data_IF_012570021967
#
_entry.id   IF_012570021967
#
_cell.length_a   1.000
_cell.length_b   1.000
_cell.length_c   1.000
_cell.angle_alpha   90.00
_cell.angle_beta   90.00
_cell.angle_gamma   90.00
#
_symmetry.space_group_name_H-M   'P 1'
#
loop_
_entity.id
_entity.type
_entity.pdbx_description
1 polymer ?
#
# COMPACT_ATOMS: atom_id res chain seq x y z
N UNK A 1 -10.43 5.63 31.32
CA UNK A 1 -10.53 7.03 31.27
C UNK A 1 -12.54 7.20 30.90
N UNK A 2 -12.93 8.19 31.51
CA UNK A 2 -13.94 7.96 31.24
C UNK A 2 -14.49 8.76 29.92
N UNK A 3 -15.65 8.38 29.46
CA UNK A 3 -16.14 8.58 27.92
C UNK A 3 -16.71 9.77 28.02
N UNK A 4 -16.37 10.91 27.30
CA UNK A 4 -17.23 12.10 27.07
C UNK A 4 -18.53 11.92 26.15
N UNK A 5 -19.82 11.98 26.18
CA UNK A 5 -20.82 12.02 24.85
C UNK A 5 -21.15 13.20 24.94
N UNK A 6 -21.67 13.42 23.73
CA UNK A 6 -22.37 14.56 23.17
C UNK A 6 -23.81 13.96 22.02
N UNK A 7 -24.49 15.07 22.36
CA UNK A 7 -25.74 14.84 21.67
C UNK A 7 -26.47 15.62 20.70
N UNK A 8 -27.30 15.35 19.90
CA UNK A 8 -28.37 16.62 19.01
C UNK A 8 -27.52 17.22 18.31
N UNK A 9 -27.95 18.68 18.24
CA UNK A 9 -27.41 19.68 17.36
C UNK A 9 -25.73 19.86 17.87
N UNK A 10 -25.35 20.04 18.84
CA UNK A 10 -23.90 20.00 19.30
C UNK A 10 -23.01 19.15 18.72
N UNK A 11 -23.26 17.76 19.02
CA UNK A 11 -22.31 16.73 18.03
C UNK A 11 -22.58 16.79 16.68
N UNK A 12 -23.85 16.74 15.77
CA UNK A 12 -23.18 17.20 14.42
C UNK A 12 -22.84 18.36 14.17
N UNK A 13 -23.12 19.17 14.69
CA UNK A 13 -22.00 20.45 14.77
C UNK A 13 -20.47 20.26 14.32
N UNK A 14 -20.00 19.65 15.45
CA UNK A 14 -18.28 19.53 15.67
C UNK A 14 -18.24 18.04 14.86
N UNK A 15 -18.81 17.08 14.42
CA UNK A 15 -18.78 16.71 13.67
C UNK A 15 -18.43 16.95 12.02
N UNK A 16 -19.52 17.98 11.31
CA UNK A 16 -19.64 18.63 10.78
C UNK A 16 -18.72 19.59 10.44
N UNK A 17 -17.57 20.32 11.56
CA UNK A 17 -16.30 20.75 11.47
C UNK A 17 -15.34 20.13 11.27
N UNK A 18 -15.40 19.16 11.79
CA UNK A 18 -14.21 18.12 11.75
C UNK A 18 -14.30 18.03 10.33
N UNK A 19 -15.66 17.70 9.38
CA UNK A 19 -15.76 16.91 8.22
C UNK A 19 -15.45 17.66 7.17
N UNK A 20 -15.75 19.53 7.28
CA UNK A 20 -15.60 20.21 6.97
C UNK A 20 -13.65 21.05 6.41
N UNK A 21 -13.22 20.50 7.95
CA UNK A 21 -11.79 20.98 7.97
C UNK A 21 -11.12 20.19 7.14
N UNK A 22 -11.51 18.81 7.15
CA UNK A 22 -10.46 18.33 6.43
C UNK A 22 -10.91 18.60 4.72
N UNK A 23 -12.51 18.07 4.66
CA UNK A 23 -12.03 18.52 3.24
C UNK A 23 -12.06 19.25 2.36
N UNK A 24 -11.54 21.01 3.24
CA UNK A 24 -11.79 21.92 2.82
C UNK A 24 -9.81 22.20 2.58
N UNK A 25 -9.53 21.37 3.44
CA UNK A 25 -7.72 21.28 3.26
C UNK A 25 -7.64 20.53 2.03
N UNK A 26 -8.22 19.18 1.58
CA UNK A 26 -8.23 18.34 0.47
C UNK A 26 -8.30 19.10 -1.12
N UNK A 27 -9.67 19.44 -0.54
CA UNK A 27 -10.19 20.16 -1.85
C UNK A 27 -9.41 21.86 -2.69
N UNK A 28 -8.54 22.08 -2.18
CA UNK A 28 -7.78 23.06 -2.73
C UNK A 28 -6.76 22.43 -3.87
N UNK A 29 -6.45 21.44 -3.78
CA UNK A 29 -5.49 20.31 -4.80
C UNK A 29 -6.24 20.03 -5.66
N UNK A 30 -7.50 20.09 -6.07
CA UNK A 30 -8.36 19.20 -6.63
C UNK A 30 -8.58 20.24 -8.08
N UNK A 31 -8.34 19.40 -9.42
CA UNK A 31 -8.49 20.01 -10.57
C UNK A 31 -7.10 21.04 -11.06
N UNK A 32 -7.27 21.37 -12.16
CA UNK A 32 -6.56 22.42 -13.08
C UNK A 32 -6.07 23.40 -12.20
N UNK A 33 -6.56 24.17 -11.62
CA UNK A 33 -6.07 25.04 -10.65
C UNK A 33 -5.25 24.40 -9.44
N UNK A 34 -5.76 23.11 -9.29
CA UNK A 34 -5.38 22.51 -7.90
C UNK A 34 -3.90 23.54 -7.05
N UNK A 35 -3.50 23.52 -6.04
CA UNK A 35 -2.40 24.00 -5.54
C UNK A 35 -2.10 22.84 -4.71
N UNK A 36 -0.47 23.21 -4.34
CA UNK A 36 -0.05 22.40 -3.33
C UNK A 36 -0.21 22.76 -2.04
N UNK A 37 -0.20 21.93 -1.06
CA UNK A 37 -0.08 21.89 0.11
C UNK A 37 1.30 22.04 1.05
N UNK A 38 1.48 22.31 1.70
CA UNK A 38 2.55 22.48 2.75
C UNK A 38 2.07 21.84 4.38
N UNK A 39 2.94 20.58 4.00
CA UNK A 39 2.64 19.82 5.92
C UNK A 39 4.28 20.24 6.64
N UNK A 40 3.79 21.11 7.52
CA UNK A 40 4.58 20.97 8.71
C UNK A 40 5.32 19.62 9.21
N UNK A 41 6.76 19.47 9.34
CA UNK A 41 7.40 17.99 9.91
C UNK A 41 7.50 18.81 11.45
N UNK A 42 7.39 17.73 12.30
CA UNK A 42 8.52 18.05 13.69
C UNK A 42 9.94 17.95 13.33
N UNK A 43 10.61 17.04 12.67
CA UNK A 43 11.99 17.38 12.17
C UNK A 43 12.35 17.15 10.64
N UNK A 44 12.98 17.82 10.11
CA UNK A 44 13.22 17.71 8.43
C UNK A 44 12.76 18.90 8.10
N UNK A 45 12.63 18.74 6.34
CA UNK A 45 12.11 20.03 5.62
C UNK A 45 10.43 19.49 5.52
N UNK A 46 9.58 20.78 5.41
CA UNK A 46 8.31 20.62 5.45
C UNK A 46 8.28 20.01 3.94
N UNK A 47 6.84 19.04 3.77
CA UNK A 47 6.53 18.17 3.02
C UNK A 47 5.60 19.05 1.74
N UNK A 48 5.48 18.97 0.59
CA UNK A 48 4.81 19.47 -0.19
C UNK A 48 4.55 18.88 -1.40
N UNK A 49 3.29 18.60 -1.27
CA UNK A 49 2.73 17.85 -1.91
C UNK A 49 1.18 17.98 -2.46
N UNK A 50 0.49 17.74 -3.70
CA UNK A 50 -0.76 17.71 -4.75
C UNK A 50 -1.91 16.80 -4.38
N UNK A 51 -1.22 15.60 -3.51
CA UNK A 51 -1.69 14.79 -3.29
C UNK A 51 -2.57 14.43 -2.44
N UNK A 52 -4.23 14.27 -2.54
CA UNK A 52 -5.43 14.47 -1.20
C UNK A 52 -4.89 13.55 -0.69
N UNK A 53 -4.86 12.46 -0.43
CA UNK A 53 -4.89 11.15 0.37
C UNK A 53 -3.77 11.50 1.10
N UNK A 54 -2.77 11.99 1.07
CA UNK A 54 -1.29 12.06 1.92
C UNK A 54 -2.04 13.21 3.12
N UNK A 55 -2.69 14.21 2.14
CA UNK A 55 -2.93 15.66 2.92
C UNK A 55 -3.83 15.40 3.72
N UNK A 56 -5.12 14.22 3.34
CA UNK A 56 -6.32 13.99 4.29
C UNK A 56 -5.22 12.80 5.69
N UNK A 57 -4.30 12.33 5.75
CA UNK A 57 -3.68 11.45 6.39
C UNK A 57 -2.88 12.11 7.58
N UNK A 58 -2.45 13.49 7.37
CA UNK A 58 -1.91 14.87 8.16
C UNK A 58 -3.03 15.03 8.78
N UNK A 59 -4.15 15.42 8.32
CA UNK A 59 -5.11 16.42 9.59
C UNK A 59 -5.44 15.89 10.41
N UNK A 60 -5.08 16.05 11.75
CA UNK A 60 -5.64 16.59 12.88
C UNK A 60 -5.98 17.47 13.56
N UNK A 61 -7.27 17.19 14.04
CA UNK A 61 -7.84 18.33 14.98
C UNK A 61 -7.71 18.08 16.40
N UNK A 62 -7.58 19.60 17.10
CA UNK A 62 -7.49 19.80 18.74
C UNK A 62 -8.73 19.33 19.32
N UNK A 63 -9.88 19.30 19.07
CA UNK A 63 -11.23 19.04 19.44
C UNK A 63 -11.76 17.64 19.23
N UNK A 64 -11.91 17.04 20.08
CA UNK A 64 -11.97 15.66 19.45
C UNK A 64 -13.25 15.25 19.32
N UNK A 65 -14.26 15.32 19.21
CA UNK A 65 -15.32 15.59 18.31
C UNK A 65 -15.27 16.03 16.90
N UNK A 66 -14.60 16.88 16.94
CA UNK A 66 -14.42 17.53 15.18
C UNK A 66 -13.34 16.49 14.73
N UNK A 67 -12.40 15.74 15.70
CA UNK A 67 -11.16 14.73 14.99
C UNK A 67 -11.88 14.10 14.71
N UNK A 68 -13.07 13.30 15.79
CA UNK A 68 -13.77 12.49 15.03
C UNK A 68 -14.35 12.44 13.81
N UNK A 69 -15.00 13.67 13.40
CA UNK A 69 -15.43 14.05 11.66
C UNK A 69 -14.72 13.82 10.87
N UNK A 70 -13.34 14.80 11.03
CA UNK A 70 -12.53 14.30 10.33
C UNK A 70 -11.49 13.16 9.80
N UNK A 71 -11.40 12.18 10.85
CA UNK A 71 -11.27 10.59 10.92
C UNK A 71 -12.31 9.30 9.73
N UNK A 72 -13.15 10.03 9.87
CA UNK A 72 -14.41 9.70 9.05
C UNK A 72 -14.05 9.81 7.61
N UNK A 73 -13.86 11.34 7.22
CA UNK A 73 -13.82 11.48 6.14
C UNK A 73 -12.14 11.01 5.42
N UNK A 74 -11.08 11.24 6.26
CA UNK A 74 -9.83 11.12 6.23
C UNK A 74 -10.25 9.06 5.55
N UNK A 75 -10.94 8.08 6.27
CA UNK A 75 -11.19 6.94 6.07
C UNK A 75 -11.68 6.91 4.21
N UNK A 76 -12.83 7.77 3.94
CA UNK A 76 -13.03 7.37 2.58
C UNK A 76 -12.01 7.44 2.30
N UNK A 77 -11.06 8.69 2.26
CA UNK A 77 -9.82 9.25 1.04
C UNK A 77 -9.14 8.37 1.19
N UNK A 78 -8.46 7.56 2.37
CA UNK A 78 -7.53 6.38 2.32
C UNK A 78 -8.13 4.86 1.48
N UNK A 79 -9.28 4.69 1.96
CA UNK A 79 -9.96 3.36 1.30
C UNK A 79 -10.74 3.79 -0.29
N UNK A 80 -11.06 4.79 -0.86
CA UNK A 80 -10.28 5.15 -2.53
C UNK A 80 -9.45 5.06 -2.82
N UNK A 81 -8.20 5.42 -2.03
CA UNK A 81 -6.79 5.19 -2.29
C UNK A 81 -6.12 3.68 -2.96
N UNK A 82 -6.84 2.77 -1.34
CA UNK A 82 -6.21 1.72 -1.73
C UNK A 82 -7.42 1.11 -2.81
N UNK A 83 -8.71 1.09 -3.10
CA UNK A 83 -8.92 0.39 -4.00
C UNK A 83 -9.20 0.77 -5.37
N UNK A 84 -8.75 1.87 -5.64
CA UNK A 84 -8.24 2.28 -6.97
C UNK A 84 -7.30 3.29 -7.42
N UNK A 85 -6.67 3.85 -6.32
CA UNK A 85 -5.66 4.40 -6.13
C UNK A 85 -5.27 6.15 -6.78
N UNK A 86 -6.47 6.56 -7.05
CA UNK A 86 -6.90 7.94 -7.54
C UNK A 86 -8.72 7.99 -7.36
N UNK A 87 -8.54 9.67 -7.47
CA UNK A 87 -9.97 9.85 -7.03
C UNK A 87 -10.44 10.46 -5.63
N UNK A 88 -9.12 10.04 -4.53
CA UNK A 88 -9.11 10.61 -3.24
C UNK A 88 -9.62 11.47 -2.97
N UNK A 89 -9.38 12.86 -3.95
CA UNK A 89 -10.22 14.04 -3.81
C UNK A 89 -11.09 14.68 -3.90
N UNK A 90 -11.49 13.99 -5.41
CA UNK A 90 -13.47 13.98 -5.32
C UNK A 90 -13.74 13.01 -4.50
N UNK A 91 -13.71 12.05 -4.04
CA UNK A 91 -14.18 11.36 -2.61
C UNK A 91 -14.79 12.10 -1.93
N UNK A 92 -13.73 12.63 -1.57
CA UNK A 92 -13.46 13.48 0.10
C UNK A 92 -14.75 14.62 -0.37
N UNK A 93 -14.63 15.46 -0.84
CA UNK A 93 -15.21 16.45 -1.50
C UNK A 93 -16.76 16.28 -2.36
N UNK A 94 -16.90 14.81 -2.13
CA UNK A 94 -18.30 13.94 -2.10
C UNK A 94 -19.23 14.05 -1.46
N UNK A 95 -17.83 13.08 -0.31
CA UNK A 95 -18.48 13.07 1.23
C UNK A 95 -19.04 14.30 1.86
N UNK A 96 -18.19 15.45 2.11
CA UNK A 96 -18.20 16.54 2.62
C UNK A 96 -20.07 16.70 1.94
N UNK A 97 -19.67 16.84 0.68
CA UNK A 97 -21.52 17.23 0.38
C UNK A 97 -22.79 16.65 1.09
N UNK A 98 -22.36 15.67 0.32
CA UNK A 98 -22.93 14.21 0.79
C UNK A 98 -23.76 14.63 2.43
N UNK A 99 -22.62 14.56 3.63
CA UNK A 99 -22.74 14.56 4.91
C UNK A 99 -23.26 16.19 4.95
N UNK A 100 -22.87 16.94 4.59
CA UNK A 100 -23.46 18.37 4.61
C UNK A 100 -25.11 18.87 4.29
N UNK A 101 -25.81 18.16 3.18
CA UNK A 101 -26.65 18.43 2.74
C UNK A 101 -27.49 17.05 3.60
N UNK A 102 -27.06 15.79 4.23
CA UNK A 102 -27.96 15.27 5.56
C UNK A 102 -28.03 15.64 6.45
N UNK A 103 -26.96 16.63 7.02
CA UNK A 103 -27.47 16.82 8.15
C UNK A 103 -28.47 18.24 8.58
N UNK A 104 -28.44 18.71 6.94
CA UNK A 104 -29.42 20.18 7.11
C UNK A 104 -31.08 19.33 6.93
N UNK A 105 -31.14 17.75 5.94
CA UNK A 105 -32.24 17.53 6.07
C UNK A 105 -32.77 16.93 7.68
N UNK A 106 -31.36 16.53 8.39
CA UNK A 106 -32.02 15.59 9.24
C UNK A 106 -32.14 16.89 10.45
N UNK A 107 -31.57 18.20 10.57
CA UNK A 107 -31.48 18.63 11.45
C UNK A 107 -33.41 19.60 11.03
N UNK A 108 -33.95 19.51 9.92
CA UNK A 108 -35.04 19.87 9.18
C UNK A 108 -35.92 19.22 9.86
N UNK A 109 -35.69 17.84 10.38
CA UNK A 109 -36.43 16.77 11.44
C UNK A 109 -37.36 15.80 10.10
N UNK A 110 -36.29 15.59 8.76
CA UNK A 110 -36.19 14.05 7.89
C UNK A 110 -36.00 13.01 8.68
N UNK A 111 -36.37 12.09 8.77
CA UNK A 111 -36.18 10.55 9.48
C UNK A 111 -35.11 10.09 8.70
N UNK A 112 -33.38 10.22 9.60
CA UNK A 112 -32.34 9.67 9.58
C UNK A 112 -32.56 8.60 8.53
N UNK A 113 -33.05 7.05 8.66
CA UNK A 113 -33.16 6.02 8.33
C UNK A 113 -33.92 5.84 6.82
N UNK A 114 -34.75 7.06 6.73
CA UNK A 114 -35.19 7.23 5.26
C UNK A 114 -34.31 7.96 4.27
N UNK A 115 -33.57 8.37 5.16
CA UNK A 115 -32.75 9.79 4.26
C UNK A 115 -31.66 8.48 3.82
N UNK A 116 -31.43 7.51 4.99
CA UNK A 116 -30.35 6.61 4.46
C UNK A 116 -30.43 5.52 3.20
N UNK A 117 -31.57 5.22 3.48
CA UNK A 117 -32.22 3.72 2.14
C UNK A 117 -32.21 4.93 0.95
N UNK A 118 -32.66 6.25 1.46
CA UNK A 118 -32.94 7.04 -0.42
C UNK A 118 -31.44 7.27 -1.21
N UNK A 119 -30.41 7.19 0.17
CA UNK A 119 -28.89 7.56 -0.18
C UNK A 119 -28.40 6.12 -0.96
N UNK A 120 -29.06 4.99 -0.17
CA UNK A 120 -28.38 3.82 -0.62
C UNK A 120 -28.81 3.33 -2.46
N UNK A 121 -30.28 3.36 -2.78
CA UNK A 121 -30.89 3.47 -3.71
C UNK A 121 -30.13 4.66 -4.89
N UNK A 122 -29.99 5.72 -4.42
CA UNK A 122 -29.03 6.75 -5.38
C UNK A 122 -27.95 6.53 -5.51
N UNK A 123 -27.53 5.76 -4.55
CA UNK A 123 -25.53 5.05 -5.25
C UNK A 123 -25.77 4.25 -5.67
N UNK A 124 -26.97 3.03 -5.54
CA UNK A 124 -26.70 1.63 -6.72
C UNK A 124 -27.26 2.33 -7.74
N UNK A 125 -28.04 3.78 -8.18
CA UNK A 125 -28.50 3.75 -9.69
C UNK A 125 -27.10 4.79 -10.11
N UNK A 126 -26.83 5.45 -9.13
CA UNK A 126 -25.35 5.99 -9.72
C UNK A 126 -23.87 5.75 -10.53
N UNK A 127 -23.69 4.17 -9.48
CA UNK A 127 -22.71 3.22 -9.88
C UNK A 127 -23.22 2.55 -11.08
N UNK A 128 -24.42 1.99 -11.54
CA UNK A 128 -24.58 1.41 -12.19
C UNK A 128 -24.66 1.96 -13.43
N UNK A 129 -24.96 3.73 -13.61
CA UNK A 129 -24.86 4.54 -14.54
C UNK A 129 -23.40 4.87 -14.91
N UNK A 130 -22.61 5.11 -13.86
CA UNK A 130 -21.16 5.38 -14.12
C UNK A 130 -20.34 4.01 -15.05
N UNK A 131 -20.92 2.84 -14.79
CA UNK A 131 -20.41 1.51 -15.29
C UNK A 131 -21.15 1.82 -16.84
N UNK A 132 -22.04 2.32 -16.96
CA UNK A 132 -22.33 2.59 -18.78
C UNK A 132 -21.63 3.12 -19.62
N UNK A 133 -21.16 4.54 -18.34
CA UNK A 133 -20.30 5.29 -18.93
C UNK A 133 -18.80 5.35 -19.03
N UNK A 134 -17.88 4.33 -18.55
CA UNK A 134 -16.97 4.26 -18.49
C UNK A 134 -16.59 3.52 -19.47
N UNK A 135 -15.11 3.97 -19.97
CA UNK A 135 -14.38 3.14 -21.36
C UNK A 135 -13.79 2.16 -20.61
N UNK A 136 -13.29 1.08 -21.06
CA UNK A 136 -12.56 0.04 -20.83
C UNK A 136 -10.76 0.60 -21.37
N UNK A 137 -10.26 0.51 -20.19
CA UNK A 137 -8.42 1.02 -21.29
C UNK A 137 -8.10 -0.08 -21.65
N UNK A 138 -8.37 -1.40 -21.47
CA UNK A 138 -7.96 -2.27 -22.22
C UNK A 138 -6.25 -2.30 -22.47
N UNK A 139 -5.84 -3.04 -23.46
CA UNK A 139 -4.29 -3.44 -23.96
C UNK A 139 -3.92 -2.14 -24.64
N UNK A 140 -4.92 -0.69 -24.98
CA UNK A 140 -4.00 0.70 -25.58
C UNK A 140 -3.27 1.32 -24.81
N UNK A 141 -2.28 1.09 -25.22
CA UNK A 141 -1.06 1.19 -24.69
C UNK A 141 -1.06 2.78 -24.33
N UNK A 142 -1.75 3.58 -25.55
CA UNK A 142 -1.96 5.27 -25.50
C UNK A 142 -2.77 6.10 -24.51
N UNK A 143 -3.99 5.08 -23.87
CA UNK A 143 -4.99 5.13 -23.23
C UNK A 143 -4.21 5.17 -21.84
N UNK A 144 -3.52 3.87 -21.73
CA UNK A 144 -2.50 3.53 -20.44
C UNK A 144 -2.03 4.92 -20.06
N UNK A 145 -0.85 5.46 -20.97
CA UNK A 145 0.00 6.41 -21.07
C UNK A 145 -1.35 8.01 -20.68
N UNK A 146 -1.99 8.16 -20.89
CA UNK A 146 -2.90 9.11 -20.82
C UNK A 146 -3.87 9.47 -19.35
N UNK A 147 -3.33 8.04 -18.64
CA UNK A 147 -3.92 7.60 -17.19
C UNK A 147 -3.24 7.84 -16.08
N UNK A 148 -1.72 7.23 -16.59
CA UNK A 148 -0.82 7.63 -16.15
C UNK A 148 0.20 9.15 -16.06
N UNK A 149 -0.29 9.56 -17.14
CA UNK A 149 0.21 11.22 -17.00
C UNK A 149 -0.70 11.90 -16.50
N UNK A 150 -2.16 11.86 -15.85
CA UNK A 150 -3.12 12.53 -15.69
C UNK A 150 -2.79 11.92 -14.17
N UNK A 151 -2.24 10.53 -13.66
CA UNK A 151 -2.53 10.24 -12.15
C UNK A 151 -0.92 10.87 -11.93
N UNK A 152 -0.15 11.51 -12.88
CA UNK A 152 1.36 12.22 -12.31
C UNK A 152 0.87 13.61 -12.35
N UNK A 153 -0.03 14.37 -12.23
CA UNK A 153 -0.54 15.33 -12.80
C UNK A 153 -0.04 16.39 -14.03
N UNK A 154 -0.48 15.60 -14.62
CA UNK A 154 0.03 15.75 -16.10
C UNK A 154 1.11 16.00 -16.44
N UNK A 155 2.06 15.19 -15.86
CA UNK A 155 3.49 15.09 -16.30
C UNK A 155 3.64 14.15 -17.11
N UNK A 156 3.82 14.16 -18.60
CA UNK A 156 4.33 13.32 -19.86
C UNK A 156 4.98 12.40 -19.83
N UNK A 157 6.17 13.05 -19.02
CA UNK A 157 7.50 12.12 -18.95
C UNK A 157 7.11 10.96 -18.08
N UNK A 158 6.59 10.85 -17.09
CA UNK A 158 5.66 10.32 -16.13
C UNK A 158 5.11 8.90 -16.99
N UNK A 159 3.94 9.72 -17.50
CA UNK A 159 3.30 9.02 -18.22
C UNK A 159 3.52 8.02 -18.94
N UNK A 160 4.80 8.12 -20.03
CA UNK A 160 5.22 7.67 -20.82
C UNK A 160 6.11 6.60 -20.14
N UNK A 161 7.22 6.75 -19.43
CA UNK A 161 7.32 5.65 -18.60
C UNK A 161 7.05 4.90 -18.10
N UNK A 162 5.75 5.28 -17.41
CA UNK A 162 4.64 4.02 -16.96
C UNK A 162 4.23 3.23 -18.09
N UNK A 163 3.93 3.46 -19.26
CA UNK A 163 3.17 3.34 -20.49
C UNK A 163 4.53 2.38 -20.94
N UNK A 164 5.63 2.37 -21.27
CA UNK A 164 6.57 1.75 -21.54
C UNK A 164 7.01 0.48 -20.40
N UNK A 165 6.68 0.53 -19.51
CA UNK A 165 6.86 -0.10 -18.00
C UNK A 165 5.97 -1.13 -18.14
N UNK A 166 4.38 -0.55 -18.32
CA UNK A 166 3.31 -1.43 -18.74
C UNK A 166 3.30 -2.38 -20.14
N UNK A 167 4.07 -2.02 -21.12
CA UNK A 167 4.31 -2.20 -22.31
C UNK A 167 5.32 -3.70 -22.00
N UNK A 168 6.14 -3.73 -21.47
CA UNK A 168 7.24 -4.63 -21.03
C UNK A 168 6.80 -5.83 -20.11
N UNK A 169 5.85 -5.41 -19.02
CA UNK A 169 5.49 -6.42 -17.43
C UNK A 169 3.95 -7.11 -17.94
N UNK A 170 2.98 -6.46 -19.18
CA UNK A 170 1.83 -6.53 -19.30
C UNK A 170 0.77 -6.14 -18.41
N UNK A 171 -0.47 -6.84 -18.29
CA UNK A 171 -1.32 -5.87 -17.69
C UNK A 171 -0.98 -6.71 -16.09
N UNK A 172 -0.63 -8.08 -15.71
CA UNK A 172 -0.63 -8.55 -14.86
C UNK A 172 0.40 -8.79 -13.83
N UNK A 173 1.81 -7.67 -14.44
CA UNK A 173 2.74 -7.42 -14.26
C UNK A 173 2.78 -6.57 -12.78
N UNK A 174 3.66 -6.07 -12.25
CA UNK A 174 3.36 -5.06 -10.99
C UNK A 174 4.88 -4.09 -11.56
N UNK A 175 4.17 -3.06 -11.35
CA UNK A 175 5.04 -1.50 -11.30
C UNK A 175 5.49 -1.51 -10.01
N UNK A 176 6.45 -1.49 -9.23
CA UNK A 176 6.98 -0.64 -8.31
C UNK A 176 7.57 0.78 -8.43
N UNK A 177 7.48 1.69 -7.59
CA UNK A 177 8.37 3.19 -8.09
C UNK A 177 9.35 3.02 -6.61
N UNK A 178 10.72 3.39 -6.54
CA UNK A 178 11.79 4.07 -5.54
C UNK A 178 12.52 4.97 -6.01
N UNK A 179 13.15 5.35 -4.84
CA UNK A 179 13.64 6.11 -5.15
C UNK A 179 15.39 5.50 -5.47
N UNK A 180 15.76 6.43 -6.95
CA UNK A 180 16.90 5.95 -7.74
C UNK A 180 18.25 6.69 -6.51
N UNK A 181 18.85 6.24 -6.40
CA UNK A 181 20.82 6.76 -5.77
C UNK A 181 21.29 7.26 -7.37
N UNK A 182 20.83 7.53 -8.39
CA UNK A 182 21.11 8.18 -9.48
C UNK A 182 20.32 9.56 -10.06
N UNK A 183 20.92 10.45 -10.46
CA UNK A 183 19.82 11.71 -11.01
C UNK A 183 18.87 11.18 -12.40
N UNK A 184 19.33 9.98 -12.54
CA UNK A 184 18.46 9.69 -13.79
C UNK A 184 17.43 8.70 -13.13
N UNK A 185 15.81 9.02 -14.04
CA UNK A 185 14.82 7.89 -13.61
C UNK A 185 14.88 6.71 -14.92
N UNK A 186 15.03 6.10 -14.22
CA UNK A 186 15.23 4.30 -15.14
C UNK A 186 14.16 3.60 -14.83
N UNK A 187 13.79 2.82 -16.12
CA UNK A 187 12.80 1.72 -15.93
C UNK A 187 13.48 0.32 -16.18
N UNK A 188 13.51 -0.03 -14.90
CA UNK A 188 14.28 -1.73 -15.00
C UNK A 188 13.19 -2.28 -15.23
N UNK A 189 12.73 -3.24 -15.73
CA UNK A 189 12.17 -4.81 -15.96
C UNK A 189 12.82 -5.72 -15.15
N UNK A 190 12.13 -6.64 -14.25
CA UNK A 190 12.81 -8.07 -13.41
C UNK A 190 11.64 -9.37 -13.71
N UNK A 191 12.15 -10.22 -14.70
CA UNK A 191 11.75 -11.28 -14.50
C UNK A 191 11.48 -11.93 -13.02
N UNK A 192 10.51 -12.32 -12.78
CA UNK A 192 9.85 -13.00 -11.70
C UNK A 192 9.28 -12.17 -10.39
N UNK A 193 9.21 -12.36 -9.26
CA UNK A 193 8.53 -11.35 -8.60
C UNK A 193 9.47 -10.16 -7.63
N UNK A 194 9.27 -8.88 -7.44
CA UNK A 194 10.22 -7.97 -6.93
C UNK A 194 9.49 -7.98 -5.24
N UNK A 195 10.30 -7.94 -4.22
CA UNK A 195 8.84 -7.30 -3.15
C UNK A 195 10.20 -7.06 -1.79
N UNK A 196 9.36 -5.96 -1.14
CA UNK A 196 9.65 -4.88 -0.33
C UNK A 196 10.85 -5.25 0.93
N UNK A 197 11.20 -6.69 1.23
CA UNK A 197 12.17 -6.77 2.34
C UNK A 197 13.23 -8.22 1.97
N UNK A 198 14.32 -6.87 2.39
CA UNK A 198 15.32 -7.85 2.26
C UNK A 198 16.36 -9.18 3.33
N UNK A 199 17.13 -9.56 3.07
CA UNK A 199 17.83 -10.16 3.85
C UNK A 199 17.97 -9.72 5.20
N UNK A 200 17.93 -10.49 6.23
CA UNK A 200 17.80 -10.89 8.03
C UNK A 200 18.84 -10.47 8.22
N UNK A 201 20.18 -10.77 7.92
CA UNK A 201 21.12 -10.54 7.88
C UNK A 201 22.27 -9.96 6.75
N UNK A 202 22.82 -8.81 7.55
CA UNK A 202 24.24 -8.35 6.47
C UNK A 202 24.82 -9.64 5.97
N UNK A 203 25.20 -10.29 7.00
CA UNK A 203 26.07 -11.55 6.93
C UNK A 203 25.79 -12.98 6.05
N UNK A 204 24.58 -12.94 5.19
CA UNK A 204 24.29 -13.38 4.02
C UNK A 204 24.64 -12.57 2.62
N UNK A 205 24.88 -12.06 2.63
CA UNK A 205 25.33 -11.13 1.57
C UNK A 205 26.80 -11.90 0.53
N UNK A 206 27.11 -11.95 -0.32
CA UNK A 206 27.60 -12.18 -1.08
C UNK A 206 28.63 -11.78 -1.71
N UNK A 207 27.80 -10.46 -2.48
CA UNK A 207 28.89 -9.38 -2.75
C UNK A 207 28.72 -8.13 -1.64
N UNK A 208 30.12 -7.71 -1.10
CA UNK A 208 30.52 -7.18 0.03
C UNK A 208 30.28 -5.25 -0.63
N UNK A 209 30.14 -5.30 -2.27
CA UNK A 209 30.58 -4.11 -3.15
C UNK A 209 29.37 -3.48 -2.96
N UNK A 210 28.78 -4.48 -3.25
CA UNK A 210 27.29 -4.03 -3.33
C UNK A 210 25.90 -4.04 -2.50
N UNK A 211 26.97 -5.15 -1.49
CA UNK A 211 25.79 -5.37 -0.49
C UNK A 211 24.48 -6.10 -0.83
N UNK A 212 24.83 -7.33 -1.60
CA UNK A 212 23.68 -7.92 -2.41
C UNK A 212 24.16 -9.31 -1.88
N UNK A 213 23.17 -10.43 -2.07
CA UNK A 213 23.24 -11.58 -1.78
C UNK A 213 22.38 -12.36 -2.79
N UNK A 214 23.08 -12.70 -4.03
CA UNK A 214 23.08 -13.66 -5.12
C UNK A 214 23.68 -15.16 -5.32
N UNK A 215 22.43 -15.75 -4.97
CA UNK A 215 22.26 -17.34 -5.39
C UNK A 215 21.60 -17.84 -6.96
N UNK A 216 22.29 -18.30 -7.69
CA UNK A 216 21.79 -19.04 -8.42
C UNK A 216 21.04 -20.40 -8.38
N UNK A 217 19.71 -20.54 -8.89
CA UNK A 217 18.65 -21.67 -8.46
C UNK A 217 18.67 -22.77 -7.46
N UNK A 218 18.70 -21.49 -6.30
CA UNK A 218 18.49 -21.86 -4.99
C UNK A 218 17.39 -22.52 -4.91
N UNK A 219 17.31 -23.86 -3.80
CA UNK A 219 15.68 -24.22 -3.37
C UNK A 219 15.33 -22.74 -2.27
N UNK A 220 13.58 -23.08 -2.68
CA UNK A 220 13.41 -21.94 -1.67
C UNK A 220 12.68 -22.69 -0.29
N UNK A 221 12.52 -22.28 0.78
CA UNK A 221 11.35 -22.80 1.81
C UNK A 221 10.83 -21.24 2.37
N UNK A 222 9.49 -21.83 2.27
CA UNK A 222 8.57 -20.79 2.27
C UNK A 222 7.72 -21.02 3.40
N UNK A 223 7.27 -20.08 4.73
CA UNK A 223 6.75 -20.33 5.79
C UNK A 223 6.16 -18.69 6.57
N UNK A 224 5.02 -18.90 6.68
CA UNK A 224 4.65 -17.83 7.98
C UNK A 224 5.06 -18.53 8.90
N UNK A 225 6.13 -19.16 9.58
CA UNK A 225 6.43 -19.44 11.07
C UNK A 225 7.34 -18.46 11.43
N UNK A 226 7.67 -18.48 12.32
CA UNK A 226 8.65 -17.74 12.84
C UNK A 226 9.86 -18.58 13.31
N UNK A 227 11.00 -18.84 12.31
CA UNK A 227 12.10 -20.30 13.04
C UNK A 227 12.87 -19.31 13.62
N UNK A 228 13.26 -20.07 15.37
CA UNK A 228 14.11 -19.76 16.44
C UNK A 228 14.97 -20.97 16.89
N UNK A 229 14.28 -21.67 16.33
CA UNK A 229 15.61 -23.01 16.64
C UNK A 229 15.96 -23.89 15.18
N UNK A 230 17.42 -24.04 15.65
CA UNK A 230 17.87 -25.43 14.32
C UNK A 230 17.21 -26.53 13.99
N UNK A 231 16.34 -27.03 15.36
CA UNK A 231 15.50 -28.08 15.40
C UNK A 231 14.36 -28.00 14.23
N UNK A 232 14.36 -26.67 13.98
CA UNK A 232 12.93 -26.88 13.21
C UNK A 232 13.04 -26.67 11.71
N UNK A 233 14.15 -26.44 11.23
CA UNK A 233 14.48 -26.59 9.84
C UNK A 233 15.52 -27.77 9.27
N UNK A 234 15.78 -28.62 10.50
CA UNK A 234 17.09 -29.49 10.24
C UNK A 234 16.98 -30.06 8.86
N UNK A 235 15.75 -31.31 8.99
CA UNK A 235 14.98 -32.38 7.95
C UNK A 235 15.18 -31.28 6.72
N UNK A 236 15.37 -29.86 6.46
CA UNK A 236 15.64 -29.47 4.55
C UNK A 236 17.18 -28.85 4.72
N UNK A 237 17.52 -28.78 6.21
CA UNK A 237 19.15 -28.20 5.79
C UNK A 237 19.66 -29.49 5.34
N UNK A 238 19.62 -31.07 6.07
CA UNK A 238 20.51 -31.31 5.84
C UNK A 238 20.45 -32.02 4.50
N UNK A 239 19.31 -32.51 4.02
CA UNK A 239 19.50 -32.66 2.18
C UNK A 239 20.22 -31.52 1.67
N UNK A 240 20.08 -29.91 1.99
CA UNK A 240 20.43 -29.44 1.18
C UNK A 240 21.64 -29.22 1.27
N UNK A 241 22.35 -29.20 2.66
CA UNK A 241 24.15 -29.38 2.74
C UNK A 241 24.71 -30.35 1.82
N UNK A 242 24.33 -31.72 2.12
CA UNK A 242 24.63 -32.70 1.28
C UNK A 242 24.55 -32.36 -0.43
N UNK A 243 23.20 -32.07 -0.70
CA UNK A 243 23.18 -31.86 -2.01
C UNK A 243 24.47 -30.80 -2.69
N UNK A 244 25.20 -29.55 -1.78
CA UNK A 244 25.55 -29.05 -2.14
C UNK A 244 25.11 -27.40 -2.98
N UNK A 245 23.49 -27.34 -2.44
CA UNK A 245 22.95 -26.66 -3.34
C UNK A 245 22.27 -25.03 -2.40
N UNK A 246 22.01 -24.25 -2.59
CA UNK A 246 21.68 -22.90 -2.37
C UNK A 246 20.40 -22.93 -1.80
N UNK A 247 20.08 -22.38 -1.00
CA UNK A 247 18.90 -22.42 0.24
C UNK A 247 18.81 -20.73 0.25
N UNK A 248 17.36 -20.68 -0.05
CA UNK A 248 16.49 -19.39 0.03
C UNK A 248 15.87 -19.56 1.10
N UNK A 249 15.41 -19.09 2.17
CA UNK A 249 14.40 -19.39 3.65
C UNK A 249 13.50 -18.01 3.49
N UNK A 250 12.39 -17.46 3.17
CA UNK A 250 11.69 -17.05 3.48
C UNK A 250 10.27 -17.28 4.26
N UNK A 251 10.69 -16.50 5.55
CA UNK A 251 9.92 -16.83 6.75
C UNK A 251 9.49 -15.39 7.66
N UNK A 252 8.14 -15.32 8.33
CA UNK A 252 7.89 -14.25 9.31
C UNK A 252 9.26 -13.84 10.04
N UNK A 253 9.77 -14.57 10.26
CA UNK A 253 11.34 -14.11 10.98
C UNK A 253 12.16 -15.02 11.11
N UNK A 254 13.57 -14.73 11.35
CA UNK A 254 14.22 -15.89 11.61
C UNK A 254 15.34 -15.14 12.95
N UNK A 255 15.45 -15.99 14.08
CA UNK A 255 16.51 -15.39 15.02
C UNK A 255 17.09 -16.40 15.91
N UNK A 256 17.13 -15.75 16.97
CA UNK A 256 17.57 -16.54 18.22
C UNK A 256 19.22 -17.81 17.69
N UNK A 257 18.83 -19.01 18.10
CA UNK A 257 19.89 -20.34 17.71
C UNK A 257 19.77 -19.86 16.31
N UNK A 258 18.89 -20.35 15.74
CA UNK A 258 18.28 -20.69 14.42
C UNK A 258 19.38 -19.53 13.46
N UNK A 259 19.34 -18.58 13.55
CA UNK A 259 20.13 -17.51 12.95
C UNK A 259 21.29 -17.10 12.79
N UNK A 260 21.89 -17.85 14.34
CA UNK A 260 23.20 -17.50 14.81
C UNK A 260 24.28 -18.78 13.75
N UNK A 261 23.32 -19.70 14.13
CA UNK A 261 23.80 -21.42 13.22
C UNK A 261 23.90 -21.03 11.71
N UNK A 262 22.99 -20.37 11.20
CA UNK A 262 23.09 -19.97 9.59
C UNK A 262 23.95 -19.28 9.54
N UNK A 263 24.54 -18.41 10.11
CA UNK A 263 25.19 -17.87 9.68
C UNK A 263 26.11 -18.06 9.57
N UNK A 264 26.93 -18.57 11.06
CA UNK A 264 28.17 -19.45 11.44
C UNK A 264 28.40 -20.41 9.98
N UNK A 265 27.66 -21.03 9.39
CA UNK A 265 27.65 -22.48 8.63
C UNK A 265 27.98 -21.55 7.07
N UNK A 266 26.72 -20.45 7.10
CA UNK A 266 27.46 -19.86 5.34
C UNK A 266 28.36 -19.35 5.81
N UNK A 267 29.31 -18.77 6.34
CA UNK A 267 30.65 -17.68 7.27
C UNK A 267 31.77 -19.09 7.05
N UNK A 268 31.55 -20.10 7.49
CA UNK A 268 32.41 -21.44 6.97
C UNK A 268 32.09 -22.07 5.74
N UNK A 269 31.28 -21.22 4.48
CA UNK A 269 31.21 -22.20 3.66
C UNK A 269 30.48 -23.34 3.64
N UNK A 270 29.93 -23.92 4.80
CA UNK A 270 29.35 -24.91 4.83
C UNK A 270 27.79 -24.84 4.12
N UNK A 271 27.51 -23.76 4.00
CA UNK A 271 25.66 -23.69 3.39
C UNK A 271 26.07 -22.23 2.81
N UNK A 272 25.48 -22.77 1.19
CA UNK A 272 25.05 -21.54 0.84
C UNK A 272 23.52 -21.28 0.60
N UNK A 273 23.38 -20.23 1.11
CA UNK A 273 22.09 -19.69 2.45
C UNK A 273 21.75 -18.19 2.42
N UNK A 274 20.79 -17.75 2.35
CA UNK A 274 20.31 -16.45 2.78
C UNK A 274 18.92 -16.59 3.59
N UNK A 275 18.46 -15.94 4.25
CA UNK A 275 16.97 -15.70 4.90
C UNK A 275 16.90 -14.33 4.58
N UNK A 276 15.21 -14.35 4.63
CA UNK A 276 14.46 -12.80 3.87
C UNK A 276 13.71 -13.22 4.64
N UNK A 277 12.81 -11.86 5.71
CA UNK A 277 11.70 -11.66 6.22
C UNK A 277 10.56 -12.25 4.68
N UNK A 278 9.41 -12.35 5.32
CA UNK A 278 8.26 -12.50 4.51
C UNK A 278 7.38 -11.17 4.37
N UNK A 279 7.31 -10.85 2.62
CA UNK A 279 6.27 -10.00 2.90
C UNK A 279 5.02 -9.54 3.09
N UNK A 280 4.60 -8.45 3.75
CA UNK A 280 3.35 -8.43 3.98
C UNK A 280 2.87 -8.33 5.41
N UNK A 281 2.05 -8.21 5.53
CA UNK A 281 1.18 -8.67 7.23
C UNK A 281 0.10 -8.96 7.05
N UNK A 282 -0.14 -9.96 8.29
CA UNK A 282 -1.52 -10.77 8.46
C UNK A 282 -1.89 -11.83 7.08
N UNK A 283 -3.40 -11.34 6.65
CA UNK A 283 -3.60 -11.94 5.77
C UNK A 283 -2.93 -12.21 4.13
N UNK A 284 -2.84 -10.68 3.82
CA UNK A 284 -1.48 -10.04 3.00
C UNK A 284 -0.40 -11.02 2.69
N UNK A 285 -0.05 -11.35 4.07
CA UNK A 285 1.81 -11.99 4.04
C UNK A 285 1.29 -13.49 3.72
N UNK A 286 -0.16 -14.19 3.63
CA UNK A 286 -0.19 -15.30 3.26
C UNK A 286 -0.42 -15.34 1.97
N UNK A 287 -1.27 -14.75 1.00
CA UNK A 287 -1.34 -14.33 -0.09
C UNK A 287 -0.29 -14.27 -1.09
N UNK A 288 1.42 -13.53 -0.20
CA UNK A 288 1.79 -13.18 -0.90
C UNK A 288 3.17 -13.84 -0.93
N UNK A 289 2.53 -15.44 -0.07
CA UNK A 289 3.65 -16.48 -0.04
C UNK A 289 3.09 -17.56 -0.53
N UNK A 290 1.73 -17.27 -0.67
CA UNK A 290 1.13 -18.26 -1.85
C UNK A 290 1.32 -17.73 -3.40
N UNK A 291 1.30 -16.59 -3.64
CA UNK A 291 2.55 -16.11 -4.91
C UNK A 291 3.50 -16.53 -5.17
N UNK A 292 4.40 -16.02 -4.16
CA UNK A 292 5.51 -17.04 -4.36
C UNK A 292 6.22 -18.40 -4.78
N UNK A 293 4.94 -18.88 -3.47
CA UNK A 293 5.53 -20.53 -3.99
C UNK A 293 4.66 -21.01 -5.30
N UNK A 294 3.34 -20.40 -5.94
CA UNK A 294 3.24 -20.57 -7.00
C UNK A 294 4.20 -19.91 -8.19
N UNK A 295 4.88 -19.12 -8.01
CA UNK A 295 5.45 -18.79 -8.95
C UNK A 295 6.80 -19.44 -9.45
N UNK A 296 7.30 -20.20 -7.95
CA UNK A 296 8.73 -20.95 -7.76
C UNK A 296 8.09 -22.23 -7.70
N UNK A 297 7.17 -23.08 -8.47
CA UNK A 297 6.62 -24.08 -8.08
C UNK A 297 7.13 -24.72 -6.93
N UNK A 298 6.27 -24.54 -5.85
CA UNK A 298 6.53 -24.65 -4.47
C UNK A 298 5.79 -24.96 -4.22
N UNK A 299 5.38 -25.33 -2.53
CA UNK A 299 4.28 -25.58 -1.72
C UNK A 299 4.71 -24.41 -0.60
N UNK A 300 3.72 -23.38 0.08
CA UNK A 300 3.57 -22.93 0.97
C UNK A 300 3.31 -23.88 2.61
N UNK A 301 4.07 -23.47 3.42
CA UNK A 301 4.05 -24.55 4.37
C UNK A 301 3.55 -23.55 5.60
N UNK A 302 2.17 -23.36 6.31
CA UNK A 302 1.36 -23.18 7.04
C UNK A 302 1.99 -23.86 8.75
N UNK A 303 1.50 -23.06 9.13
CA UNK A 303 1.36 -23.83 11.11
C UNK A 303 0.34 -24.94 10.87
#
# INVERSE_FOLDING_TARGET
>A
MAKEIKYNAEARELLKEGVDALADAVKVTLGPKGRNVIIDRKFGTPHITKDGVTVAKEVELEEPFANMGAQIVKEVASKTNDDAGDGTTTATVLAQSIIGVGIKNVTAGANPMDLKRGIDKAVAAVVENLRKQSQKVGDHIEKIEQVATISANNDNTIGSLIAEAMSKVNKEGVITVEEAKGTETTVEVVEGMQFDRGYISAYFVTDTEKMEAQLDKPLILITDKKISTMKEIMGVLEPVAQNGRALVIIAEDVDGEALSSLVVNKLRGTLKIAAVKAPGFGDRRKEMLEDIATLTGGTYITE
#
